data_IF_512259686218
#
_entry.id   IF_512259686218
#
_cell.length_a   1.000
_cell.length_b   1.000
_cell.length_c   1.000
_cell.angle_alpha   90.00
_cell.angle_beta   90.00
_cell.angle_gamma   90.00
#
_symmetry.space_group_name_H-M   'P 1'
#
loop_
_entity.id
_entity.type
_entity.pdbx_description
1 polymer ?
#
# COMPACT_ATOMS: atom_id res chain seq x y z
N UNK A 1 -17.42 34.41 8.77
CA UNK A 1 -16.86 33.02 8.00
C UNK A 1 -15.20 32.27 8.56
N UNK A 2 -15.30 31.46 9.79
CA UNK A 2 -14.31 31.32 10.39
C UNK A 2 -13.22 30.64 9.33
N UNK A 3 -11.91 30.73 8.97
CA UNK A 3 -11.36 30.32 8.42
C UNK A 3 -10.62 29.05 8.90
N UNK A 4 -10.85 27.64 7.85
CA UNK A 4 -10.74 26.20 8.22
C UNK A 4 -8.87 26.24 8.90
N UNK A 5 -9.07 25.97 10.17
CA UNK A 5 -7.52 25.62 11.03
C UNK A 5 -6.70 24.97 10.07
N UNK A 6 -6.00 25.11 9.62
CA UNK A 6 -4.56 24.49 9.02
C UNK A 6 -4.21 23.86 9.63
N UNK A 7 -3.93 24.03 11.23
CA UNK A 7 -2.79 23.12 12.10
C UNK A 7 -3.75 21.92 12.38
N UNK A 8 -4.91 21.82 12.42
CA UNK A 8 -5.58 20.35 12.70
C UNK A 8 -5.41 19.55 11.60
N UNK A 9 -4.69 19.83 10.12
CA UNK A 9 -4.58 19.14 9.45
C UNK A 9 -2.93 18.47 9.59
N UNK A 10 -2.08 18.82 10.53
CA UNK A 10 -1.11 18.37 10.59
C UNK A 10 0.15 18.63 9.75
N UNK A 11 0.45 19.52 9.07
CA UNK A 11 1.65 20.02 7.99
C UNK A 11 1.00 20.54 6.54
N UNK A 12 1.91 20.89 6.11
CA UNK A 12 1.66 21.41 4.35
C UNK A 12 0.73 20.11 3.66
N UNK A 13 -0.68 21.39 3.31
CA UNK A 13 -1.55 20.48 2.11
C UNK A 13 -0.80 19.72 0.90
N UNK A 14 0.34 19.87 1.12
CA UNK A 14 0.67 18.31 -0.02
C UNK A 14 1.55 17.40 0.03
N UNK A 15 1.49 17.47 1.69
CA UNK A 15 1.46 15.85 2.27
C UNK A 15 -0.06 15.15 2.66
N UNK A 16 -1.18 15.44 2.86
CA UNK A 16 -2.13 15.10 2.52
C UNK A 16 -2.61 14.01 1.65
N UNK A 17 -1.92 12.64 1.75
CA UNK A 17 -2.70 11.65 0.96
C UNK A 17 -3.62 10.69 2.00
N UNK A 18 -4.36 9.75 0.96
CA UNK A 18 -4.76 8.32 1.79
C UNK A 18 -4.02 7.20 1.01
N UNK A 19 -3.77 6.43 1.99
CA UNK A 19 -3.30 4.88 1.72
C UNK A 19 -3.74 4.64 -0.10
N UNK A 20 -3.09 3.92 -0.39
CA UNK A 20 -3.11 3.41 -2.13
C UNK A 20 -3.25 4.77 -3.07
N UNK A 21 -3.32 6.21 -2.67
CA UNK A 21 -3.54 7.27 -3.79
C UNK A 21 -2.27 7.91 -4.52
N UNK A 22 -2.01 7.48 -5.43
CA UNK A 22 -0.46 8.20 -6.29
C UNK A 22 -0.86 9.38 -6.01
N UNK A 23 0.71 9.97 -5.87
CA UNK A 23 1.58 11.32 -5.92
C UNK A 23 0.99 12.04 -7.23
N UNK A 24 0.64 13.33 -7.15
CA UNK A 24 0.75 14.01 -8.65
C UNK A 24 1.75 14.01 -9.63
N UNK A 25 2.67 12.98 -9.31
CA UNK A 25 3.48 12.52 -10.44
C UNK A 25 2.88 10.94 -11.26
N UNK A 26 1.66 11.10 -11.32
CA UNK A 26 0.65 9.76 -11.70
C UNK A 26 0.91 9.39 -13.14
N UNK A 27 2.08 10.61 -14.12
CA UNK A 27 2.39 9.95 -15.42
C UNK A 27 3.55 9.46 -15.74
N UNK A 28 3.95 9.19 -14.63
CA UNK A 28 5.03 8.06 -14.35
C UNK A 28 4.88 6.60 -13.70
N UNK A 29 3.73 6.52 -13.16
CA UNK A 29 3.00 5.43 -12.77
C UNK A 29 2.77 3.97 -14.41
N UNK A 30 3.51 2.85 -13.63
CA UNK A 30 3.29 1.91 -14.12
C UNK A 30 2.08 0.61 -13.47
N UNK A 31 1.37 0.71 -14.12
CA UNK A 31 -0.14 -0.09 -12.72
C UNK A 31 -0.35 -1.08 -14.06
N UNK A 32 -0.35 -2.15 -12.89
CA UNK A 32 -1.10 -3.59 -13.49
C UNK A 32 -2.67 -3.79 -13.00
N UNK A 33 -3.35 -4.75 -13.34
CA UNK A 33 -4.53 -4.87 -12.90
C UNK A 33 -4.65 -6.52 -12.63
N UNK A 34 -5.47 -6.47 -11.88
CA UNK A 34 -4.82 -8.45 -10.76
C UNK A 34 -6.68 -8.86 -10.32
N UNK A 35 -7.51 -9.56 -10.38
CA UNK A 35 -8.29 -10.02 -9.96
C UNK A 35 -8.07 -10.42 -8.07
N UNK A 36 -8.95 -9.88 -7.08
CA UNK A 36 -8.76 -10.50 -5.89
C UNK A 36 -8.71 -12.06 -5.80
N UNK A 37 -8.50 -12.96 -5.67
CA UNK A 37 -8.43 -14.53 -5.67
C UNK A 37 -8.83 -14.85 -3.67
N UNK A 38 -8.52 -13.93 -3.28
CA UNK A 38 -8.31 -14.18 -1.67
C UNK A 38 -10.31 -13.97 -1.26
N UNK A 39 -10.60 -15.07 -0.53
CA UNK A 39 -11.77 -14.64 0.36
C UNK A 39 -11.76 -13.51 1.23
N UNK A 40 -10.41 -12.78 1.38
CA UNK A 40 -10.33 -11.66 2.26
C UNK A 40 -10.06 -10.36 1.95
N UNK A 41 -10.68 -9.69 2.09
CA UNK A 41 -10.69 -8.40 1.34
C UNK A 41 -9.44 -7.65 1.38
N UNK A 42 -9.26 -6.87 0.26
CA UNK A 42 -7.78 -6.16 -0.07
C UNK A 42 -7.85 -4.90 0.65
N UNK A 43 -6.83 -4.33 1.52
CA UNK A 43 -7.39 -3.21 1.28
C UNK A 43 -6.52 -2.08 0.68
N UNK A 44 -6.40 -0.77 0.78
CA UNK A 44 -5.44 0.06 -0.30
C UNK A 44 -4.31 0.48 0.34
N UNK A 45 -3.16 0.13 -0.50
CA UNK A 45 -1.67 1.09 -0.03
C UNK A 45 -1.32 -0.19 0.73
N UNK A 46 -1.36 -1.54 0.31
CA UNK A 46 -0.68 -2.64 1.27
C UNK A 46 0.04 -3.02 -0.10
N UNK A 47 0.64 -4.31 0.25
CA UNK A 47 1.21 -4.76 -0.48
C UNK A 47 0.38 -6.29 -0.88
N UNK A 48 0.35 -6.93 -2.27
CA UNK A 48 -0.32 -8.05 -2.73
C UNK A 48 0.52 -8.83 -2.94
N UNK A 49 0.44 -10.12 -3.12
CA UNK A 49 1.11 -10.97 -3.67
C UNK A 49 0.45 -11.62 -5.12
N UNK A 50 1.39 -12.14 -5.55
CA UNK A 50 0.46 -13.49 -6.84
C UNK A 50 -0.07 -14.44 -6.73
N UNK A 51 -1.34 -14.38 -7.15
CA UNK A 51 -2.61 -15.33 -6.94
C UNK A 51 -1.81 -16.79 -7.61
N UNK A 52 -2.49 -17.73 -7.07
CA UNK A 52 -1.93 -19.22 -7.17
C UNK A 52 -3.05 -19.90 -8.51
N UNK A 53 -4.01 -19.15 -8.65
CA UNK A 53 -5.18 -19.72 -9.37
C UNK A 53 -4.78 -19.48 -11.11
N UNK A 54 -4.31 -17.78 -11.31
CA UNK A 54 -3.67 -17.64 -12.41
C UNK A 54 -2.79 -16.91 -12.37
N UNK A 55 -2.58 -16.48 -13.61
CA UNK A 55 -1.23 -14.78 -14.08
C UNK A 55 -1.70 -13.80 -13.85
N UNK A 56 -3.25 -13.66 -14.00
CA UNK A 56 -4.18 -12.59 -13.52
C UNK A 56 -4.92 -12.23 -12.31
N UNK A 57 -4.35 -13.11 -11.44
CA UNK A 57 -4.43 -13.11 -10.40
C UNK A 57 -4.06 -12.57 -9.02
N UNK A 58 -4.27 -11.82 -7.61
CA UNK A 58 -3.53 -11.51 -6.53
C UNK A 58 -3.87 -11.81 -5.48
N UNK A 59 -3.64 -12.21 -4.20
CA UNK A 59 -3.81 -12.49 -3.07
C UNK A 59 -3.19 -11.51 -2.25
N UNK A 60 -3.61 -12.08 -0.97
CA UNK A 60 -3.34 -10.76 0.03
C UNK A 60 -2.24 -11.61 0.80
N UNK A 61 -1.37 -11.33 1.05
CA UNK A 61 0.59 -11.88 1.60
C UNK A 61 0.25 -12.22 3.28
N UNK A 62 0.34 -13.73 2.89
CA UNK A 62 0.30 -14.28 4.17
C UNK A 62 1.03 -14.83 4.97
N UNK A 63 2.29 -15.53 3.82
CA UNK A 63 3.35 -16.31 4.59
C UNK A 63 4.43 -15.90 3.63
N UNK A 64 5.28 -15.84 4.39
CA UNK A 64 6.81 -15.84 3.96
C UNK A 64 7.39 -15.84 2.28
N UNK A 65 6.78 -17.12 2.08
CA UNK A 65 6.98 -17.35 0.33
C UNK A 65 6.31 -16.95 -0.44
N UNK A 66 5.29 -16.26 -0.05
CA UNK A 66 4.62 -15.07 -0.98
C UNK A 66 5.60 -14.17 -1.63
N UNK A 67 5.26 -14.49 -3.33
CA UNK A 67 5.85 -12.81 -4.00
C UNK A 67 5.04 -12.23 -4.07
N UNK A 68 5.72 -10.95 -3.82
CA UNK A 68 5.07 -9.28 -3.74
C UNK A 68 5.00 -8.80 -5.31
N UNK A 69 3.88 -8.51 -5.92
CA UNK A 69 4.01 -7.58 -7.15
C UNK A 69 3.96 -6.26 -7.24
N UNK A 70 3.41 -6.05 -5.96
CA UNK A 70 3.34 -4.67 -6.05
C UNK A 70 2.16 -3.73 -4.68
N UNK A 71 1.97 -2.83 -4.91
CA UNK A 71 1.27 -1.72 -3.47
C UNK A 71 -0.06 -1.57 -4.38
N UNK A 72 -1.32 -2.06 -3.66
CA UNK A 72 -2.37 -1.27 -4.04
C UNK A 72 -3.30 -0.13 -3.88
N UNK A 73 -3.32 0.03 -5.23
CA UNK A 73 -3.71 1.56 -5.34
C UNK A 73 -5.55 1.81 -5.29
N UNK A 74 -5.66 2.87 -4.76
CA UNK A 74 -6.99 3.63 -4.24
C UNK A 74 -7.73 4.07 -5.55
N UNK A 75 -8.92 3.27 -6.15
CA UNK A 75 -9.90 3.92 -7.12
C UNK A 75 -10.55 5.07 -5.92
N UNK A 76 -10.70 6.61 -6.81
CA UNK A 76 -11.64 7.05 -5.80
C UNK A 76 -13.12 7.03 -5.81
N UNK A 77 -13.61 6.21 -6.83
CA UNK A 77 -15.36 5.97 -7.17
C UNK A 77 -15.29 4.63 -6.41
N UNK A 78 -14.48 3.92 -5.62
CA UNK A 78 -15.33 2.91 -4.96
C UNK A 78 -16.58 2.85 -3.91
N UNK A 79 -17.34 2.16 -4.21
CA UNK A 79 -18.15 2.00 -2.83
C UNK A 79 -17.85 1.64 -1.98
N UNK A 80 -18.60 1.90 -0.96
CA UNK A 80 -18.10 1.60 0.51
C UNK A 80 -18.83 0.33 0.56
N UNK A 81 -18.22 -0.79 1.85
CA UNK A 81 -19.19 -2.30 2.23
C UNK A 81 -20.10 -1.98 2.84
N UNK A 82 -21.02 -3.13 3.13
CA UNK A 82 -22.27 -2.82 4.41
C UNK A 82 -21.89 -2.77 5.55
N UNK A 83 -20.30 -2.57 5.69
CA UNK A 83 -19.90 -1.60 7.03
C UNK A 83 -19.30 -1.01 7.29
N UNK A 84 -19.34 0.05 6.00
CA UNK A 84 -18.59 1.24 5.45
C UNK A 84 -17.16 1.38 5.29
N UNK A 85 -16.33 0.25 4.94
CA UNK A 85 -15.00 -0.08 4.29
C UNK A 85 -15.14 -0.08 2.82
N UNK A 86 -13.86 1.09 2.40
CA UNK A 86 -13.54 0.82 0.85
C UNK A 86 -12.46 -0.53 0.72
N UNK A 87 -12.28 -1.11 -0.14
CA UNK A 87 -11.62 -2.38 -0.08
C UNK A 87 -12.27 -2.99 -1.27
N UNK A 88 -11.14 -3.52 -1.73
CA UNK A 88 -11.61 -5.31 -2.83
C UNK A 88 -11.73 -5.74 -2.58
N UNK A 89 -13.28 -6.08 -2.56
CA UNK A 89 -13.64 -7.34 -2.39
C UNK A 89 -13.46 -9.06 -3.03
N UNK A 90 -13.50 -10.31 -2.61
CA UNK A 90 -12.70 -11.36 -3.55
C UNK A 90 -13.39 -11.57 -5.14
N UNK A 91 -12.97 -11.48 -5.87
CA UNK A 91 -13.45 -11.23 -7.32
C UNK A 91 -13.27 -9.57 -8.15
N UNK A 92 -13.20 -8.93 -6.81
CA UNK A 92 -13.00 -7.34 -7.57
C UNK A 92 -11.24 -7.35 -8.07
N UNK A 93 -11.56 -6.55 -9.27
CA UNK A 93 -10.26 -5.94 -9.88
C UNK A 93 -8.82 -5.41 -9.48
N UNK A 94 -8.15 -5.23 -9.04
CA UNK A 94 -7.08 -4.55 -7.95
C UNK A 94 -5.99 -3.94 -9.22
N UNK A 95 -6.04 -2.77 -8.90
CA UNK A 95 -5.20 -1.95 -9.49
C UNK A 95 -4.13 -1.93 -8.73
N UNK A 96 -2.58 -2.40 -9.59
CA UNK A 96 -1.40 -2.86 -8.12
C UNK A 96 -0.25 -1.44 -9.36
N UNK A 97 -0.09 -0.70 -8.51
CA UNK A 97 1.40 -0.52 -8.67
C UNK A 97 2.79 -0.89 -8.84
N UNK A 98 2.93 -0.89 -9.87
CA UNK A 98 4.74 -1.64 -10.04
C UNK A 98 5.99 -0.68 -10.40
N UNK A 99 5.27 0.69 -11.03
CA UNK A 99 6.29 1.89 -10.69
C UNK A 99 6.01 2.94 -10.51
N UNK A 100 6.82 3.49 -9.82
CA UNK A 100 5.74 5.58 -9.58
C UNK A 100 5.73 5.37 -7.83
N UNK A 101 5.07 6.77 -7.51
CA UNK A 101 5.34 7.13 -6.63
C UNK A 101 3.64 7.05 -5.37
N UNK A 102 3.40 6.28 -4.72
CA UNK A 102 2.20 6.59 -3.80
C UNK A 102 2.09 6.75 -2.19
N UNK A 103 1.03 7.04 -1.67
CA UNK A 103 0.81 7.64 -0.32
C UNK A 103 0.11 5.91 0.13
N UNK A 104 1.00 5.72 1.41
CA UNK A 104 0.48 4.64 2.31
C UNK A 104 1.13 4.69 4.15
N UNK A 105 -0.10 3.90 4.26
CA UNK A 105 0.30 4.01 5.72
C UNK A 105 1.08 2.86 6.44
N UNK A 106 2.01 2.96 7.29
CA UNK A 106 3.05 1.99 7.76
C UNK A 106 2.17 2.03 8.72
N UNK A 107 2.13 0.15 9.61
CA UNK A 107 2.14 -0.61 10.54
C UNK A 107 2.53 -0.09 11.83
N UNK A 108 4.10 0.25 11.31
CA UNK A 108 5.06 0.44 12.42
C UNK A 108 5.70 1.87 11.63
N UNK A 109 7.07 2.22 13.09
CA UNK A 109 7.60 3.55 12.48
C UNK A 109 8.81 3.02 11.25
N UNK A 110 9.00 4.13 10.67
CA UNK A 110 9.71 3.68 8.98
C UNK A 110 10.69 4.93 8.76
N UNK A 111 11.69 4.74 8.49
CA UNK A 111 12.67 5.80 8.11
C UNK A 111 13.06 5.98 6.68
N UNK A 112 12.87 7.03 6.34
CA UNK A 112 13.26 7.63 4.51
C UNK A 112 14.54 6.76 4.41
N UNK A 113 14.44 6.02 2.93
CA UNK A 113 15.47 5.56 2.08
C UNK A 113 15.52 3.68 2.57
N UNK A 114 14.50 3.45 3.72
CA UNK A 114 14.42 2.30 4.14
C UNK A 114 13.74 1.27 2.78
N UNK A 115 13.74 -0.03 2.97
CA UNK A 115 13.08 -0.80 1.86
C UNK A 115 11.32 -1.23 2.88
N UNK A 116 10.79 -1.19 1.93
CA UNK A 116 9.36 -1.42 2.00
C UNK A 116 9.03 -2.49 2.09
N UNK A 117 8.81 -3.38 3.80
CA UNK A 117 8.46 -4.83 3.87
C UNK A 117 7.29 -4.89 4.12
N UNK A 118 6.44 -6.08 3.39
CA UNK A 118 5.32 -6.24 3.99
C UNK A 118 4.69 -7.51 5.17
N UNK A 119 4.14 -6.99 6.19
CA UNK A 119 3.89 -7.66 6.98
C UNK A 119 3.00 -9.01 6.98
N UNK A 120 3.40 -10.21 7.00
CA UNK A 120 2.40 -11.65 6.59
C UNK A 120 1.50 -11.79 7.67
N UNK A 121 1.73 -11.74 8.94
CA UNK A 121 0.54 -11.50 10.06
C UNK A 121 0.09 -10.38 9.99
N UNK A 122 -0.28 -9.65 9.68
CA UNK A 122 -0.92 -8.11 9.17
C UNK A 122 -1.71 -8.03 7.39
N UNK A 123 -1.83 -9.17 6.87
CA UNK A 123 -1.97 -9.34 5.55
C UNK A 123 -2.20 -8.23 5.32
N UNK A 124 -0.66 -7.96 4.56
CA UNK A 124 0.44 -7.09 3.28
C UNK A 124 0.44 -6.10 4.05
N UNK A 125 -0.05 -5.30 5.52
CA UNK A 125 0.13 -4.21 6.26
C UNK A 125 1.63 -3.75 5.68
N UNK A 126 2.25 -2.82 5.56
CA UNK A 126 3.51 -2.01 5.25
C UNK A 126 4.10 -1.77 6.61
N UNK A 127 5.54 -2.21 6.51
CA UNK A 127 6.70 -1.89 7.39
C UNK A 127 7.55 -1.35 6.89
N UNK A 128 8.87 -1.53 6.98
CA UNK A 128 10.28 -1.44 6.80
C UNK A 128 11.62 -2.47 7.47
N UNK A 129 12.96 -2.24 6.80
CA UNK A 129 14.14 -2.32 7.19
C UNK A 129 14.30 -1.82 8.15
N UNK A 130 13.89 -0.62 8.90
CA UNK A 130 13.78 -0.07 10.38
C UNK A 130 13.60 -0.67 11.51
N UNK A 131 12.36 -1.69 11.32
CA UNK A 131 11.48 -2.10 12.21
C UNK A 131 12.15 -3.64 12.24
N UNK A 132 12.78 -3.96 11.41
CA UNK A 132 13.35 -5.56 11.49
C UNK A 132 14.18 -5.98 9.70
N UNK A 133 14.57 -6.94 9.70
CA UNK A 133 15.11 -7.43 8.79
C UNK A 133 14.12 -8.32 7.81
N UNK A 134 14.31 -8.54 6.45
CA UNK A 134 12.88 -9.53 5.68
C UNK A 134 13.35 -10.52 6.44
N UNK A 135 11.89 -11.17 6.24
CA UNK A 135 12.05 -13.07 6.69
C UNK A 135 11.65 -12.76 8.17
N UNK A 136 11.24 -14.16 8.58
CA UNK A 136 10.40 -14.31 9.70
C UNK A 136 9.06 -13.61 10.31
N UNK A 137 8.15 -13.30 8.78
CA UNK A 137 6.71 -12.87 8.87
C UNK A 137 7.10 -11.25 8.28
N UNK A 138 8.42 -11.16 7.78
CA UNK A 138 8.37 -10.12 6.91
C UNK A 138 8.78 -9.93 5.70
N UNK A 139 8.19 -9.67 4.67
CA UNK A 139 8.78 -9.99 2.98
C UNK A 139 8.90 -8.54 2.05
N UNK A 140 10.18 -8.77 1.68
CA UNK A 140 10.99 -7.67 0.86
C UNK A 140 9.84 -7.71 -0.26
N UNK A 141 9.08 -5.98 -0.56
CA UNK A 141 8.15 -5.75 -1.80
C UNK A 141 9.66 -5.14 -2.73
N UNK A 142 9.82 -6.11 -3.67
CA UNK A 142 10.86 -5.86 -4.98
C UNK A 142 10.93 -4.08 -5.16
N UNK A 143 11.99 -3.26 -4.71
CA UNK A 143 12.24 -2.35 -5.52
C UNK A 143 11.55 -1.03 -4.71
N UNK A 144 10.87 -1.42 -3.92
CA UNK A 144 9.70 -0.41 -2.91
C UNK A 144 10.91 0.30 -2.01
N UNK A 145 10.89 1.36 -1.27
CA UNK A 145 10.98 2.22 -0.32
C UNK A 145 10.60 3.47 -0.04
N UNK A 146 10.40 3.28 1.75
CA UNK A 146 9.76 4.85 1.85
C UNK A 146 11.27 5.92 1.72
N UNK A 147 9.94 7.08 0.76
CA UNK A 147 10.98 8.32 0.62
C UNK A 147 10.46 9.46 1.92
N UNK A 148 9.89 9.39 3.06
CA UNK A 148 9.73 10.13 3.80
C UNK A 148 9.89 8.90 5.01
N UNK A 149 10.31 9.86 5.92
CA UNK A 149 10.40 9.20 7.87
C UNK A 149 8.85 8.99 8.26
N UNK A 150 8.29 8.31 8.69
CA UNK A 150 6.73 8.20 8.99
C UNK A 150 6.68 7.45 10.48
N UNK A 151 5.78 8.40 11.16
CA UNK A 151 5.26 7.13 12.69
C UNK A 151 4.50 6.16 11.64
N UNK A 152 4.15 5.21 12.67
CA UNK A 152 3.07 4.04 12.23
C UNK A 152 1.68 4.78 12.90
N UNK A 153 1.03 4.41 11.27
CA UNK A 153 -0.53 4.73 11.45
C UNK A 153 -0.68 6.19 10.56
N UNK A 154 0.47 6.86 10.51
CA UNK A 154 0.37 8.03 9.57
C UNK A 154 0.67 7.92 8.12
N UNK A 155 0.37 9.19 7.49
CA UNK A 155 0.46 8.80 5.85
C UNK A 155 1.90 9.64 5.70
N UNK A 156 2.33 8.11 5.62
CA UNK A 156 3.93 8.52 3.87
C UNK A 156 4.00 8.07 2.67
N UNK A 157 5.25 8.99 1.97
CA UNK A 157 5.25 8.82 0.91
C UNK A 157 6.37 7.13 0.53
N UNK A 158 5.75 6.40 -0.75
CA UNK A 158 6.25 5.46 -0.85
C UNK A 158 6.60 5.38 -2.36
N UNK A 159 8.01 5.31 -2.80
CA UNK A 159 8.21 4.78 -4.42
C UNK A 159 8.74 3.58 -4.36
N UNK A 160 8.36 2.49 -5.58
CA UNK A 160 8.75 1.57 -6.37
C UNK A 160 9.53 2.12 -7.68
N UNK A 161 9.88 1.15 -8.06
CA UNK A 161 11.37 1.00 -9.07
C UNK A 161 11.50 -0.36 -9.47
N UNK A 162 11.11 -0.82 -10.80
CA UNK A 162 10.90 -1.58 -10.93
C UNK A 162 12.08 -1.51 -12.39
#
# INVERSE_FOLDING_TARGET
MAKPDLTTYGGDLRDLGYAGQLTHEVHMADMDSKINESATAIDFGIAVARGTTSDNTCKVIAADADLPIGLTVRLPNRPADASGNVNYAQRDSVPILKNGWMFAVPFENVGRGAQVLSITAQGGKLGSTTGGAAGAGRVAVPGAYWETTTTAGQVGKVRIVY
#
